data_IF_322048217079
#
_entry.id   IF_322048217079
#
_cell.length_a   1.000
_cell.length_b   1.000
_cell.length_c   1.000
_cell.angle_alpha   90.00
_cell.angle_beta   90.00
_cell.angle_gamma   90.00
#
_symmetry.space_group_name_H-M   'P 1'
#
loop_
_entity.id
_entity.type
_entity.pdbx_description
1 polymer ?
#
# COMPACT_ATOMS: atom_id res chain seq x y z
N UNK A 1 24.38 1.10 21.74
CA UNK A 1 23.14 0.98 20.91
C UNK A 1 22.33 0.37 22.28
N UNK A 2 21.15 1.15 22.51
CA UNK A 2 20.41 0.37 23.65
C UNK A 2 19.05 0.22 22.81
N UNK A 3 18.53 -1.34 22.51
CA UNK A 3 17.31 -1.44 21.71
C UNK A 3 16.09 -0.78 22.72
N UNK A 4 15.36 0.52 22.37
CA UNK A 4 14.38 0.50 23.20
C UNK A 4 13.36 -0.54 22.87
N UNK A 5 12.86 -1.24 24.19
CA UNK A 5 11.90 -1.75 24.09
C UNK A 5 10.79 -1.38 23.62
N UNK A 6 9.73 -2.21 22.87
CA UNK A 6 8.48 -1.79 22.78
C UNK A 6 7.44 -0.82 23.52
N UNK A 7 7.29 -0.90 24.67
CA UNK A 7 6.83 0.06 25.83
C UNK A 7 7.65 0.88 25.44
N UNK A 8 8.61 1.64 25.64
CA UNK A 8 9.43 2.41 25.72
C UNK A 8 9.27 3.46 24.45
N UNK A 9 9.22 2.71 23.14
CA UNK A 9 8.66 3.30 22.08
C UNK A 9 7.78 4.33 21.79
N UNK A 10 5.97 3.31 22.53
CA UNK A 10 4.76 3.86 23.06
C UNK A 10 4.83 4.54 23.56
N UNK A 11 5.48 5.17 24.97
CA UNK A 11 5.86 6.01 25.15
C UNK A 11 6.20 7.30 25.32
N UNK A 12 7.12 7.15 23.81
CA UNK A 12 7.84 8.24 22.97
C UNK A 12 7.10 8.83 21.81
N UNK A 13 6.10 7.59 21.28
CA UNK A 13 5.24 8.20 20.49
C UNK A 13 3.93 9.34 21.39
N UNK A 14 3.53 8.84 22.61
CA UNK A 14 2.70 9.76 23.34
C UNK A 14 3.02 10.76 23.69
N UNK A 15 4.34 10.56 24.25
CA UNK A 15 4.92 12.09 24.27
C UNK A 15 4.95 13.09 22.84
N UNK A 16 5.33 12.33 22.20
CA UNK A 16 5.36 13.32 20.68
C UNK A 16 3.72 13.80 20.21
N UNK A 17 3.16 12.63 20.35
CA UNK A 17 1.73 13.17 20.29
C UNK A 17 1.05 13.96 21.20
N UNK A 18 1.73 14.09 22.52
CA UNK A 18 1.23 15.14 23.88
C UNK A 18 2.18 16.57 23.40
N UNK A 19 3.31 16.09 23.37
CA UNK A 19 4.09 17.50 22.58
C UNK A 19 3.75 18.26 21.30
N UNK A 20 2.94 17.39 20.79
CA UNK A 20 2.80 17.86 19.51
C UNK A 20 3.34 17.68 18.48
N UNK A 21 4.73 17.57 18.78
CA UNK A 21 6.14 17.43 17.64
C UNK A 21 5.91 16.25 16.41
N UNK A 22 4.94 16.63 15.54
CA UNK A 22 4.80 15.79 14.68
C UNK A 22 6.26 15.91 13.63
N UNK A 23 7.26 16.65 13.73
CA UNK A 23 8.35 16.47 12.91
C UNK A 23 9.25 15.41 13.61
N UNK A 24 9.00 15.36 15.07
CA UNK A 24 10.03 13.97 15.58
C UNK A 24 9.16 12.60 15.31
N UNK A 25 7.92 13.39 14.70
CA UNK A 25 7.20 12.04 15.00
C UNK A 25 7.58 10.96 13.83
N UNK A 26 7.59 11.98 12.19
CA UNK A 26 7.71 11.66 11.37
C UNK A 26 9.13 11.16 10.89
N UNK A 27 9.95 11.20 11.75
CA UNK A 27 11.77 10.44 11.98
C UNK A 27 11.59 9.98 13.21
N UNK A 28 10.69 9.45 13.76
CA UNK A 28 11.11 8.07 14.35
C UNK A 28 11.22 6.91 13.38
N UNK A 29 10.44 6.62 12.57
CA UNK A 29 10.02 5.72 11.43
C UNK A 29 11.56 5.17 11.06
N UNK A 30 12.34 6.25 10.61
CA UNK A 30 13.59 5.75 10.21
C UNK A 30 15.29 5.65 10.83
N UNK A 31 14.50 5.88 12.46
CA UNK A 31 15.43 5.35 13.57
C UNK A 31 15.61 4.12 14.55
N UNK A 32 14.01 3.54 14.14
CA UNK A 32 13.64 2.51 14.65
C UNK A 32 13.46 1.15 13.75
N UNK A 33 13.48 0.20 14.01
CA UNK A 33 13.87 -1.24 13.23
C UNK A 33 12.35 -1.63 13.26
N UNK A 34 11.55 -1.28 14.88
CA UNK A 34 10.50 -2.07 15.41
C UNK A 34 9.66 -0.94 16.03
N UNK A 35 8.38 -1.16 15.32
CA UNK A 35 7.43 0.06 15.41
C UNK A 35 6.44 -0.40 15.71
N UNK A 36 5.99 -0.50 16.78
CA UNK A 36 5.15 -1.31 17.47
C UNK A 36 3.22 -0.71 16.62
N UNK A 37 2.27 -1.74 16.61
CA UNK A 37 1.58 -1.12 15.41
C UNK A 37 0.27 -0.70 16.75
N UNK A 38 0.54 -0.87 17.80
CA UNK A 38 -0.16 0.16 18.43
C UNK A 38 0.09 2.41 18.42
N UNK A 39 1.18 2.09 17.99
CA UNK A 39 2.32 3.66 17.91
C UNK A 39 2.16 4.08 16.69
N UNK A 40 1.57 3.00 15.58
CA UNK A 40 1.63 3.31 13.96
C UNK A 40 0.06 3.99 14.24
N UNK A 41 -0.65 2.91 14.32
CA UNK A 41 -2.42 3.22 14.43
C UNK A 41 -2.60 4.87 15.62
N UNK A 42 -2.12 4.89 16.10
CA UNK A 42 -1.99 6.25 16.96
C UNK A 42 -1.42 7.46 15.91
N UNK A 43 -0.52 7.09 15.89
CA UNK A 43 0.16 8.15 15.09
C UNK A 43 -0.72 8.22 13.51
N UNK A 44 -1.00 7.52 12.88
CA UNK A 44 -2.48 7.72 11.89
C UNK A 44 -3.22 8.46 12.62
N UNK A 45 -3.73 7.80 13.26
CA UNK A 45 -5.19 8.69 14.11
C UNK A 45 -4.82 10.25 14.33
N UNK A 46 -3.41 10.49 15.09
CA UNK A 46 -3.19 11.69 15.04
C UNK A 46 -3.12 12.72 14.03
N UNK A 47 -2.53 12.18 13.22
CA UNK A 47 -2.04 12.63 11.77
C UNK A 47 -3.21 13.50 10.77
N UNK A 48 -4.13 12.07 10.70
CA UNK A 48 -5.88 12.68 10.38
C UNK A 48 -6.11 13.74 11.41
N UNK A 49 -6.05 13.33 12.42
CA UNK A 49 -6.79 14.84 13.33
C UNK A 49 -6.38 15.62 13.58
N UNK A 50 -4.91 16.07 13.27
CA UNK A 50 -4.13 17.33 13.02
C UNK A 50 -4.53 18.71 12.33
N UNK A 51 -4.50 19.59 12.42
CA UNK A 51 -4.97 20.56 11.62
C UNK A 51 -3.97 20.69 10.81
N UNK A 52 -4.24 21.05 9.22
CA UNK A 52 -3.20 21.30 8.02
C UNK A 52 -1.88 22.13 8.36
N UNK A 53 -1.94 23.67 9.18
CA UNK A 53 -1.21 24.17 9.04
C UNK A 53 0.16 23.54 10.27
N UNK A 54 0.13 22.51 10.95
CA UNK A 54 0.95 21.95 12.06
C UNK A 54 1.85 20.88 10.91
N UNK A 55 0.79 20.35 10.15
CA UNK A 55 1.87 19.51 8.58
C UNK A 55 2.50 20.03 7.71
N UNK A 56 1.97 21.67 7.80
CA UNK A 56 2.48 21.91 6.46
C UNK A 56 4.08 22.59 7.34
N UNK A 57 4.40 23.19 8.56
CA UNK A 57 5.42 22.88 9.27
C UNK A 57 6.47 21.90 9.48
N UNK A 58 6.00 21.12 9.66
CA UNK A 58 6.65 19.69 9.78
C UNK A 58 7.04 19.10 8.46
N UNK A 59 6.26 19.20 7.44
CA UNK A 59 6.73 18.92 6.15
C UNK A 59 7.78 20.08 5.46
N UNK A 60 8.05 21.47 6.05
CA UNK A 60 8.99 22.14 5.80
C UNK A 60 10.47 22.31 5.27
N UNK A 61 10.80 20.95 5.90
CA UNK A 61 12.07 20.83 5.89
C UNK A 61 12.10 19.77 4.83
N UNK A 62 10.85 19.19 4.57
CA UNK A 62 11.35 18.28 4.08
C UNK A 62 11.41 18.32 2.24
N UNK A 63 12.33 17.97 1.33
CA UNK A 63 12.31 17.69 0.17
C UNK A 63 11.19 18.25 -0.84
N UNK A 64 11.25 18.90 -1.72
CA UNK A 64 9.94 19.10 -2.62
C UNK A 64 9.85 17.63 -3.54
N UNK A 65 11.52 16.86 -3.72
CA UNK A 65 11.63 15.24 -4.48
C UNK A 65 10.85 14.73 -4.12
N UNK A 66 10.95 14.30 -2.28
CA UNK A 66 10.59 13.44 -2.09
C UNK A 66 8.57 13.49 -1.26
N UNK A 67 8.22 15.01 -1.50
CA UNK A 67 6.91 14.85 -1.46
C UNK A 67 6.40 14.06 -2.93
N UNK A 68 7.27 14.84 -4.06
CA UNK A 68 6.79 14.51 -5.15
C UNK A 68 6.62 12.85 -5.66
N UNK A 69 7.97 12.17 -4.98
CA UNK A 69 7.61 10.70 -4.58
C UNK A 69 6.68 9.81 -4.00
N UNK A 70 6.25 10.38 -3.06
CA UNK A 70 5.57 10.41 -2.05
C UNK A 70 4.41 10.49 -2.06
N UNK A 71 4.09 11.47 -3.02
CA UNK A 71 2.39 11.17 -4.17
C UNK A 71 2.78 11.95 -5.54
N UNK A 72 3.09 10.99 -5.99
CA UNK A 72 3.52 10.70 -7.75
C UNK A 72 1.81 11.61 -8.47
N UNK A 73 0.46 11.26 -8.07
CA UNK A 73 -0.48 11.46 -8.61
C UNK A 73 -0.55 12.97 -8.62
N UNK A 74 0.35 14.06 -7.79
CA UNK A 74 0.04 15.10 -8.05
C UNK A 74 0.09 15.79 -9.71
N UNK A 75 1.29 14.87 -9.98
CA UNK A 75 1.71 15.51 -10.97
C UNK A 75 0.74 14.71 -12.61
N UNK A 76 -0.40 13.94 -12.18
CA UNK A 76 -1.15 13.57 -13.25
C UNK A 76 -2.82 14.12 -12.32
N UNK A 77 -2.30 15.45 -12.12
CA UNK A 77 -4.09 16.02 -11.80
C UNK A 77 -4.99 15.18 -10.83
N UNK A 78 -4.57 14.14 -10.49
CA UNK A 78 -5.68 13.37 -9.87
C UNK A 78 -6.07 14.10 -8.06
N UNK A 79 -7.52 14.02 -7.89
CA UNK A 79 -7.99 14.65 -6.71
C UNK A 79 -7.72 13.25 -5.43
N UNK A 80 -7.02 13.80 -4.92
CA UNK A 80 -6.61 12.92 -3.51
C UNK A 80 -7.82 13.39 -2.64
N UNK A 81 -8.41 12.22 -1.89
CA UNK A 81 -9.12 12.91 -0.19
C UNK A 81 -8.52 13.92 0.68
N UNK A 82 -7.12 13.33 0.35
CA UNK A 82 -6.55 14.39 1.70
C UNK A 82 -5.25 15.27 1.07
N UNK A 83 -4.82 16.26 1.71
CA UNK A 83 -3.82 17.17 1.38
C UNK A 83 -2.96 16.57 0.91
N UNK A 84 -1.55 17.18 0.03
CA UNK A 84 -0.38 16.44 -0.57
C UNK A 84 0.14 16.02 1.04
N UNK A 85 0.37 16.67 2.10
CA UNK A 85 1.35 17.18 2.92
C UNK A 85 0.69 15.79 3.93
N UNK A 86 -0.50 15.51 4.20
CA UNK A 86 -1.09 14.50 4.97
C UNK A 86 -0.83 13.23 4.21
N UNK A 87 -0.96 13.13 2.76
CA UNK A 87 -0.88 11.70 2.31
C UNK A 87 0.80 11.54 2.47
N UNK A 88 1.52 12.84 2.39
CA UNK A 88 2.93 12.37 2.71
C UNK A 88 2.96 11.74 4.08
N UNK A 89 3.01 12.32 4.86
CA UNK A 89 2.80 11.79 6.40
C UNK A 89 2.06 10.35 6.77
N UNK A 90 1.07 10.39 6.09
CA UNK A 90 0.69 9.05 6.02
C UNK A 90 1.01 7.88 5.57
N UNK A 91 1.85 8.49 4.77
CA UNK A 91 2.39 7.02 3.64
C UNK A 91 3.72 6.71 4.34
N UNK A 92 4.40 7.45 5.44
CA UNK A 92 5.37 6.92 6.15
C UNK A 92 4.58 6.15 7.12
N UNK A 93 4.03 6.46 7.58
CA UNK A 93 3.14 5.65 8.36
C UNK A 93 2.98 4.29 7.86
N UNK A 94 2.10 4.12 7.09
CA UNK A 94 1.83 3.18 6.64
C UNK A 94 2.58 2.20 5.89
N UNK A 95 3.65 2.32 5.62
CA UNK A 95 4.80 2.04 4.89
C UNK A 95 5.75 1.19 5.75
N UNK A 96 5.37 1.76 7.26
CA UNK A 96 5.85 0.88 8.61
C UNK A 96 5.44 -0.88 8.19
N UNK A 97 6.53 -1.80 8.93
CA UNK A 97 6.54 -3.05 8.86
C UNK A 97 5.11 -3.96 10.27
N UNK A 98 4.81 -4.32 9.95
CA UNK A 98 3.57 -4.85 10.99
C UNK A 98 3.25 -6.14 11.08
N UNK A 99 2.68 -6.58 11.90
CA UNK A 99 1.35 -8.04 11.55
C UNK A 99 0.54 -7.54 11.37
N UNK A 100 -0.07 -8.22 10.60
CA UNK A 100 -1.81 -8.10 10.03
C UNK A 100 -2.80 -8.42 11.51
N UNK A 101 -2.44 -9.07 11.89
CA UNK A 101 -3.05 -9.57 13.65
C UNK A 101 -2.77 -8.80 14.23
N UNK A 102 -1.54 -8.50 14.74
CA UNK A 102 -1.55 -7.14 15.53
C UNK A 102 -1.90 -5.49 15.20
N UNK A 103 -1.68 -5.24 13.88
CA UNK A 103 -2.71 -4.25 13.55
C UNK A 103 -4.27 -4.45 13.61
N UNK A 104 -4.84 -5.40 13.48
CA UNK A 104 -6.31 -5.20 13.30
C UNK A 104 -6.95 -5.21 15.27
N UNK A 105 -6.00 -5.93 15.66
CA UNK A 105 -6.33 -5.42 17.24
C UNK A 105 -6.21 -3.92 17.86
N UNK A 106 -4.88 -3.54 17.16
CA UNK A 106 -4.91 -1.53 17.25
C UNK A 106 -5.28 -0.98 16.80
N UNK A 107 -5.43 -1.54 15.56
CA UNK A 107 -7.23 -0.34 15.04
C UNK A 107 -8.39 -0.73 14.86
N UNK A 108 -9.04 -1.17 16.23
CA UNK A 108 -9.77 -1.37 17.22
C UNK A 108 -10.19 -0.24 18.26
N UNK A 109 -8.93 0.49 18.43
CA UNK A 109 -8.72 1.46 19.71
C UNK A 109 -9.04 2.41 18.69
N UNK A 110 -8.83 2.82 17.09
CA UNK A 110 -8.98 4.33 16.47
C UNK A 110 -10.59 4.71 16.11
N UNK A 111 -11.24 6.01 16.56
CA UNK A 111 -11.76 6.28 16.01
C UNK A 111 -12.40 5.96 14.69
N UNK A 112 -14.05 5.61 15.06
CA UNK A 112 -14.83 5.77 13.59
C UNK A 112 -14.39 6.59 12.35
N UNK A 113 -14.49 7.98 12.86
CA UNK A 113 -14.34 8.99 11.91
C UNK A 113 -13.08 8.61 11.42
N UNK A 114 -12.20 8.18 11.97
CA UNK A 114 -10.37 7.87 11.49
C UNK A 114 -10.04 7.04 10.67
N UNK A 115 -11.29 5.77 11.01
CA UNK A 115 -11.37 4.58 10.65
C UNK A 115 -11.91 4.66 8.95
N UNK A 116 -12.73 5.46 8.70
CA UNK A 116 -13.46 5.53 7.83
C UNK A 116 -12.42 6.42 6.72
N UNK A 117 -12.11 7.85 6.84
CA UNK A 117 -11.13 8.74 6.73
C UNK A 117 -9.76 8.02 5.62
N UNK A 118 -9.38 6.87 7.00
CA UNK A 118 -7.90 6.04 6.37
C UNK A 118 -8.77 5.41 5.18
N UNK A 119 -9.67 4.84 5.28
CA UNK A 119 -10.25 3.60 4.39
C UNK A 119 -10.55 4.46 3.13
N UNK A 120 -11.35 5.50 2.70
CA UNK A 120 -11.01 6.18 1.68
C UNK A 120 -9.98 6.54 1.19
N UNK A 121 -8.74 6.94 2.10
CA UNK A 121 -7.54 7.05 1.38
C UNK A 121 -6.84 6.07 1.01
N UNK A 122 -6.68 5.15 1.87
CA UNK A 122 -6.54 3.51 1.25
C UNK A 122 -7.05 3.32 0.24
N UNK A 123 -8.27 3.11 0.34
CA UNK A 123 -9.14 2.70 -1.63
C UNK A 123 -8.64 4.12 -2.74
N UNK A 124 -7.98 5.12 -1.88
CA UNK A 124 -7.63 5.61 -3.35
C UNK A 124 -6.05 5.83 -3.69
N UNK A 125 -5.19 5.23 -3.10
CA UNK A 125 -4.32 3.97 -3.08
C UNK A 125 -4.39 2.66 -4.05
N UNK A 126 -5.63 2.44 -3.52
CA UNK A 126 -5.77 1.06 -4.32
C UNK A 126 -6.33 1.21 -6.17
N UNK A 127 -7.07 2.45 -5.83
CA UNK A 127 -7.46 2.34 -7.14
C UNK A 127 -6.72 3.37 -8.21
N UNK A 128 -5.63 3.94 -7.40
CA UNK A 128 -4.38 4.71 -8.05
C UNK A 128 -2.92 3.60 -8.91
N UNK A 129 -3.02 2.80 -7.57
CA UNK A 129 -2.02 1.70 -7.96
C UNK A 129 -2.12 1.00 -9.39
N UNK A 130 -1.06 1.29 -10.46
CA UNK A 130 -1.13 0.84 -11.15
C UNK A 130 -0.77 -0.61 -11.51
N UNK A 131 -1.10 -1.53 -12.45
CA UNK A 131 -1.65 -2.83 -13.04
C UNK A 131 -0.44 -3.55 -12.77
N UNK A 132 0.87 -2.84 -13.39
CA UNK A 132 2.43 -3.50 -12.91
C UNK A 132 3.05 -2.64 -12.03
N UNK A 133 2.91 -3.07 -10.68
CA UNK A 133 3.25 -2.54 -9.94
C UNK A 133 5.32 -1.94 -10.21
N UNK A 134 5.65 -0.60 -9.91
CA UNK A 134 6.51 0.28 -10.01
C UNK A 134 7.53 0.26 -8.87
N UNK A 135 8.09 -0.90 -8.42
CA UNK A 135 8.88 -0.53 -6.84
C UNK A 135 9.21 1.11 -6.37
N UNK A 136 8.05 1.42 -5.67
CA UNK A 136 8.37 2.96 -5.13
C UNK A 136 8.50 3.01 -3.44
N UNK A 137 9.90 3.04 -3.01
CA UNK A 137 10.19 2.74 -2.02
C UNK A 137 9.50 3.97 -0.66
N UNK A 138 9.15 5.26 -1.31
CA UNK A 138 8.06 6.23 -0.72
C UNK A 138 6.52 5.86 -0.98
N UNK A 139 5.93 4.74 -1.32
CA UNK A 139 4.57 4.42 -0.84
C UNK A 139 4.50 3.22 -0.14
N UNK A 140 3.50 2.55 0.58
CA UNK A 140 3.42 1.36 0.72
C UNK A 140 3.05 0.62 -0.18
N UNK A 141 3.73 -0.44 -0.30
CA UNK A 141 3.64 -1.66 -1.11
C UNK A 141 2.08 -1.94 -1.04
N UNK A 142 2.00 -2.49 -2.33
CA UNK A 142 -0.27 -2.75 -2.71
C UNK A 142 -0.47 -3.73 -1.34
N UNK A 143 0.84 -4.99 -1.29
CA UNK A 143 0.15 -6.06 0.16
C UNK A 143 -0.14 -5.19 1.27
N UNK A 144 0.78 -4.40 2.09
CA UNK A 144 0.45 -3.53 3.01
C UNK A 144 -1.10 -2.29 2.83
N UNK A 145 -1.34 -1.84 1.76
CA UNK A 145 -2.34 -1.37 1.41
C UNK A 145 -3.45 -2.23 1.48
N UNK A 146 -3.49 -3.59 1.11
CA UNK A 146 -4.55 -4.86 1.12
C UNK A 146 -4.88 -4.96 2.98
N UNK A 147 -3.46 -5.12 3.48
CA UNK A 147 -3.47 -5.27 4.80
C UNK A 147 -4.30 -4.38 5.70
N UNK A 148 -4.26 -3.04 5.57
CA UNK A 148 -4.50 -2.19 6.08
C UNK A 148 -5.96 -1.91 5.77
N UNK A 149 -6.37 -2.19 4.49
CA UNK A 149 -8.22 -1.98 4.17
C UNK A 149 -8.37 -3.05 5.40
N UNK A 150 -7.91 -4.30 4.95
CA UNK A 150 -8.60 -5.82 6.10
C UNK A 150 -8.37 -5.30 7.22
N UNK A 151 -7.49 -5.06 7.85
CA UNK A 151 -7.51 -4.87 9.54
C UNK A 151 -8.89 -3.57 10.00
N UNK A 152 -8.87 -2.97 8.96
CA UNK A 152 -9.98 -1.00 9.07
C UNK A 152 -11.53 -2.10 9.04
N UNK A 153 -11.32 -2.63 8.14
CA UNK A 153 -13.06 -3.19 7.69
C UNK A 153 -13.62 -4.28 9.06
N UNK A 154 -12.38 -4.96 9.02
CA UNK A 154 -12.35 -5.98 9.83
C UNK A 154 -12.82 -5.73 11.44
N UNK A 155 -12.37 -4.44 11.84
CA UNK A 155 -12.21 -3.95 12.90
C UNK A 155 -13.66 -3.11 13.07
N UNK A 156 -14.04 -2.35 12.26
CA UNK A 156 -15.17 -0.99 12.22
C UNK A 156 -16.39 -1.74 11.14
N UNK A 157 -15.95 -3.09 10.66
CA UNK A 157 -17.05 -3.30 10.39
C UNK A 157 -18.54 -3.64 10.85
N UNK A 158 -19.42 -3.62 12.10
CA UNK A 158 -20.49 -2.79 11.81
C UNK A 158 -20.89 -1.58 12.11
N UNK A 159 -19.81 -0.89 12.43
CA UNK A 159 -19.98 0.54 12.05
C UNK A 159 -20.11 1.20 10.51
N UNK A 160 -19.10 0.77 9.73
CA UNK A 160 -19.37 0.79 8.28
C UNK A 160 -20.48 0.20 7.87
N UNK A 161 -21.07 -1.11 8.41
CA UNK A 161 -22.12 -1.43 7.77
C UNK A 161 -23.59 -0.60 8.01
N UNK A 162 -23.48 0.50 9.20
CA UNK A 162 -24.73 1.01 9.88
C UNK A 162 -24.71 2.53 9.72
N UNK A 163 -23.50 3.10 8.96
CA UNK A 163 -23.21 4.24 9.19
C UNK A 163 -23.53 4.60 6.98
N UNK A 164 -24.28 5.59 6.95
CA UNK A 164 -24.93 6.22 5.30
C UNK A 164 -24.19 6.41 4.48
N UNK A 165 -22.71 7.12 5.18
CA UNK A 165 -21.39 8.10 4.48
C UNK A 165 -20.53 6.79 4.50
N UNK A 166 -20.41 5.34 5.04
CA UNK A 166 -19.59 4.65 4.98
C UNK A 166 -20.15 3.52 3.64
N UNK A 167 -21.36 3.82 2.81
CA UNK A 167 -21.90 3.40 1.64
C UNK A 167 -20.93 3.28 0.75
N UNK A 168 -21.00 4.51 0.46
CA UNK A 168 -20.43 5.05 -1.11
C UNK A 168 -18.76 4.29 -0.87
N UNK A 169 -18.22 4.39 -0.25
CA UNK A 169 -17.19 3.79 -0.17
C UNK A 169 -16.77 2.17 -0.09
N UNK A 170 -17.78 1.73 0.66
CA UNK A 170 -17.71 0.08 0.74
C UNK A 170 -18.14 -0.27 -0.48
N UNK A 171 -19.04 0.25 -1.81
CA UNK A 171 -19.87 0.01 -3.01
C UNK A 171 -18.50 0.20 -3.59
N UNK A 172 -17.46 1.05 -3.38
CA UNK A 172 -16.35 1.28 -4.66
C UNK A 172 -15.28 0.66 -3.90
N UNK A 173 -15.28 0.13 -3.08
CA UNK A 173 -14.29 -1.12 -3.00
C UNK A 173 -14.77 -2.29 -3.03
N UNK A 174 -15.93 -2.66 -2.85
CA UNK A 174 -16.44 -3.82 -3.73
C UNK A 174 -16.00 -4.03 -5.41
N UNK A 175 -16.38 -3.08 -6.27
CA UNK A 175 -16.42 -2.60 -7.19
C UNK A 175 -14.39 -2.43 -7.70
N UNK A 176 -13.84 -2.54 -6.91
CA UNK A 176 -12.27 -2.26 -7.03
C UNK A 176 -11.81 -3.10 -6.83
N UNK A 177 -11.95 -4.33 -5.78
CA UNK A 177 -11.65 -5.69 -5.50
C UNK A 177 -12.47 -6.81 -6.91
N UNK A 178 -13.22 -6.37 -7.61
CA UNK A 178 -13.66 -7.56 -8.61
C UNK A 178 -13.10 -7.10 -9.84
N UNK A 179 -12.93 -5.82 -9.42
CA UNK A 179 -12.28 -5.25 -11.15
C UNK A 179 -10.52 -6.20 -10.89
N UNK A 180 -10.12 -6.07 -9.59
CA UNK A 180 -8.57 -6.55 -9.39
C UNK A 180 -8.40 -7.90 -9.23
N UNK A 181 -9.53 -8.91 -9.18
CA UNK A 181 -9.75 -10.07 -8.98
C UNK A 181 -9.93 -10.77 -10.42
N UNK A 182 -10.38 -10.04 -11.13
CA UNK A 182 -10.67 -10.21 -12.38
C UNK A 182 -9.17 -10.41 -13.15
N UNK A 183 -8.77 -8.76 -13.19
CA UNK A 183 -7.79 -8.49 -14.01
C UNK A 183 -6.21 -9.72 -13.37
N UNK A 184 -6.35 -9.83 -12.28
CA UNK A 184 -5.60 -10.90 -11.67
C UNK A 184 -5.71 -12.55 -12.37
N UNK A 185 -6.62 -12.52 -12.90
CA UNK A 185 -7.25 -14.07 -13.47
C UNK A 185 -6.79 -14.41 -14.71
N UNK A 186 -6.98 -13.28 -15.43
CA UNK A 186 -6.43 -12.66 -16.61
C UNK A 186 -4.99 -12.66 -17.20
N UNK A 187 -4.19 -12.30 -16.14
CA UNK A 187 -2.92 -12.08 -15.92
C UNK A 187 -2.18 -13.28 -15.68
N UNK A 188 -3.24 -14.26 -14.62
CA UNK A 188 -2.61 -15.35 -14.31
C UNK A 188 -3.13 -16.50 -15.93
N UNK A 189 -3.88 -16.22 -16.60
CA UNK A 189 -4.52 -17.18 -18.11
C UNK A 189 -3.13 -16.96 -19.16
N UNK A 190 -2.47 -15.25 -19.26
CA UNK A 190 -1.78 -15.09 -19.83
C UNK A 190 -0.49 -15.50 -19.52
N UNK A 191 -0.16 -15.73 -18.71
CA UNK A 191 1.32 -16.19 -17.60
C UNK A 191 1.64 -17.73 -18.49
N UNK A 192 -0.04 -18.72 -18.20
CA UNK A 192 -0.15 -19.60 -18.26
C UNK A 192 -0.03 -20.11 -19.88
N UNK A 193 -0.40 -18.84 -21.33
CA UNK A 193 -0.36 -19.45 -22.44
C UNK A 193 1.18 -18.91 -22.86
N UNK A 194 1.59 -17.99 -22.29
CA UNK A 194 3.02 -17.49 -22.59
C UNK A 194 4.26 -18.79 -22.02
N UNK A 195 3.71 -19.16 -21.11
CA UNK A 195 4.74 -20.41 -20.67
C UNK A 195 4.28 -21.64 -21.76
N UNK A 196 3.64 -22.16 -21.96
CA UNK A 196 2.69 -23.40 -23.25
C UNK A 196 3.78 -22.71 -24.54
N UNK A 197 3.68 -21.41 -24.90
CA UNK A 197 4.52 -21.09 -26.15
C UNK A 197 5.82 -20.83 -25.72
N UNK A 198 6.38 -20.53 -24.58
CA UNK A 198 7.98 -21.11 -24.37
C UNK A 198 8.45 -22.30 -24.86
N UNK A 199 7.30 -23.12 -23.98
CA UNK A 199 7.63 -24.81 -24.13
C UNK A 199 7.88 -25.20 -25.72
N UNK A 200 6.60 -24.81 -26.12
CA UNK A 200 6.62 -25.43 -27.80
C UNK A 200 7.66 -24.81 -28.78
N UNK A 201 8.51 -23.49 -28.53
CA UNK A 201 9.39 -22.79 -29.19
C UNK A 201 11.01 -23.97 -28.61
N UNK A 202 10.70 -24.02 -27.21
CA UNK A 202 11.81 -25.06 -26.51
C UNK A 202 12.29 -26.30 -27.67
N UNK A 203 11.02 -26.55 -27.75
CA UNK A 203 10.96 -28.61 -27.69
C UNK A 203 11.36 -28.29 -29.46
N UNK A 204 10.47 -27.24 -30.29
CA UNK A 204 11.34 -27.08 -31.86
C UNK A 204 12.70 -26.72 -31.89
N UNK A 205 13.18 -25.68 -31.09
CA UNK A 205 14.44 -25.60 -31.08
C UNK A 205 15.01 -27.32 -30.85
N UNK A 206 14.82 -27.86 -29.88
CA UNK A 206 15.84 -29.41 -29.64
C UNK A 206 14.78 -30.27 -30.69
N UNK A 207 14.14 -30.34 -31.49
CA UNK A 207 13.60 -31.25 -32.91
C UNK A 207 14.39 -30.42 -34.03
N UNK A 208 14.64 -28.87 -34.63
CA UNK A 208 15.43 -28.80 -35.37
C UNK A 208 16.72 -28.94 -35.10
N UNK A 209 18.06 -28.74 -33.99
CA UNK A 209 18.89 -28.94 -33.58
C UNK A 209 18.96 -30.72 -33.74
N UNK A 210 18.25 -31.72 -33.53
CA UNK A 210 17.94 -33.34 -34.06
C UNK A 210 17.69 -33.47 -35.44
N UNK A 211 17.00 -32.97 -36.61
CA UNK A 211 17.16 -32.86 -37.67
C UNK A 211 18.62 -33.03 -38.52
N UNK A 212 18.79 -34.15 -38.21
CA UNK A 212 20.67 -34.87 -39.09
C UNK A 212 20.55 -34.26 -40.44
N UNK A 213 22.12 -34.08 -40.84
CA UNK A 213 22.21 -33.46 -41.96
C UNK A 213 22.04 -34.42 -43.91
N UNK A 214 20.78 -34.97 -43.26
CA UNK A 214 20.87 -35.84 -44.41
C UNK A 214 19.28 -36.11 -44.59
N UNK A 215 19.02 -35.47 -45.86
CA UNK A 215 17.62 -35.76 -46.37
C UNK A 215 17.83 -36.25 -47.78
N UNK A 216 17.30 -37.48 -48.04
CA UNK A 216 17.44 -38.09 -49.57
C UNK A 216 15.67 -37.79 -49.68
N UNK A 217 15.14 -37.03 -51.18
CA UNK A 217 14.12 -36.70 -52.05
C UNK A 217 14.55 -38.02 -52.45
N UNK A 218 13.30 -38.78 -53.01
CA UNK A 218 13.04 -39.58 -54.28
C UNK A 218 12.32 -38.51 -55.32
N UNK A 219 12.63 -38.38 -55.79
CA UNK A 219 12.24 -37.97 -57.20
C UNK A 219 11.43 -38.52 -58.56
N UNK A 220 9.77 -38.77 -58.69
CA UNK A 220 9.94 -39.71 -59.15
C UNK A 220 9.25 -38.86 -60.84
N UNK A 221 9.80 -39.80 -61.97
CA UNK A 221 9.63 -39.14 -63.31
C UNK A 221 8.26 -39.64 -63.80
#
# INVERSE_FOLDING_TARGET
MGTLTGKGIENLVAECIEDGDLHRLLRLPETLDDFPETSIVKSVEYIIKCKEDKIEGAVSDVSKSDLMQSTPWTKEDTDSPLSVNKCYALNVMLSQKFSPQFLQEAARAMSFDSALIIAKYLHFLLSWSPPVPEENPSLPPLEQVIDWLNAIVDSHFQQLKLAEDARDIIISLQEQITLMTQWQSESKALLGTLAEVSRQFEEQQRSNKKMGDYCIEVISF
#
